data_IF_234846769069
#
_entry.id   IF_234846769069
#
_cell.length_a   1.000
_cell.length_b   1.000
_cell.length_c   1.000
_cell.angle_alpha   90.00
_cell.angle_beta   90.00
_cell.angle_gamma   90.00
#
_symmetry.space_group_name_H-M   'P 1'
#
loop_
_entity.id
_entity.type
_entity.pdbx_description
1 polymer ?
#
# COMPACT_ATOMS: atom_id res chain seq x y z
N UNK A 1 -8.26 12.31 -15.29
CA UNK A 1 -8.07 11.06 -16.53
C UNK A 1 -6.87 11.99 -17.49
N UNK A 2 -5.97 10.77 -17.80
CA UNK A 2 -4.95 11.21 -19.27
C UNK A 2 -5.66 11.43 -20.61
N UNK A 3 -5.48 12.11 -20.88
CA UNK A 3 -5.45 11.83 -22.82
C UNK A 3 -5.62 11.11 -23.55
N UNK A 4 -4.27 9.97 -22.89
CA UNK A 4 -4.05 9.21 -23.62
C UNK A 4 -5.11 7.89 -23.79
N UNK A 5 -4.91 7.80 -24.84
CA UNK A 5 -5.97 5.83 -24.90
C UNK A 5 -5.12 5.02 -25.28
N UNK A 6 -5.28 4.00 -24.44
CA UNK A 6 -4.88 2.77 -24.55
C UNK A 6 -5.01 1.79 -25.57
N UNK A 7 -4.21 1.20 -26.28
CA UNK A 7 -3.87 0.43 -27.12
C UNK A 7 -4.64 -1.39 -26.44
N UNK A 8 -5.42 -2.21 -26.74
CA UNK A 8 -5.51 -3.25 -26.63
C UNK A 8 -4.79 -4.04 -25.94
N UNK A 9 -3.93 -3.85 -26.13
CA UNK A 9 -2.48 -4.79 -25.59
C UNK A 9 -2.02 -3.66 -24.33
N UNK A 10 -1.58 -2.45 -24.54
CA UNK A 10 -0.87 -2.18 -23.32
C UNK A 10 -2.64 -2.04 -22.39
N UNK A 11 -3.82 -2.18 -22.41
CA UNK A 11 -4.51 -2.59 -21.44
C UNK A 11 -4.82 -3.96 -20.71
N UNK A 12 -4.56 -5.06 -21.75
CA UNK A 12 -3.85 -6.56 -21.28
C UNK A 12 -3.09 -6.30 -20.45
N UNK A 13 -1.92 -5.61 -21.01
CA UNK A 13 -0.65 -5.32 -19.57
C UNK A 13 -0.89 -4.76 -18.69
N UNK A 14 -1.81 -3.87 -18.50
CA UNK A 14 -1.83 -3.37 -17.51
C UNK A 14 -3.11 -3.57 -16.14
N UNK A 15 -3.72 -5.21 -16.72
CA UNK A 15 -4.53 -5.90 -15.99
C UNK A 15 -4.08 -6.95 -15.62
N UNK A 16 -2.91 -7.15 -15.80
CA UNK A 16 -1.68 -7.98 -14.48
C UNK A 16 -2.04 -7.58 -13.59
N UNK A 17 -1.83 -6.15 -12.82
CA UNK A 17 -1.95 -5.23 -12.13
C UNK A 17 -0.40 -4.95 -11.90
N UNK A 18 -0.28 -4.00 -10.73
CA UNK A 18 0.76 -3.39 -9.84
C UNK A 18 1.61 -4.23 -9.33
N UNK A 19 1.19 -5.48 -8.37
CA UNK A 19 2.11 -6.38 -8.41
C UNK A 19 2.75 -6.93 -9.09
N UNK A 20 2.43 -7.39 -10.40
CA UNK A 20 2.79 -8.47 -11.47
C UNK A 20 4.34 -8.54 -11.28
N UNK A 21 4.46 -9.66 -10.99
CA UNK A 21 6.52 -10.02 -11.63
C UNK A 21 6.41 -10.42 -12.47
N UNK A 22 7.39 -9.84 -13.50
CA UNK A 22 8.08 -10.05 -14.71
C UNK A 22 9.28 -10.86 -14.67
N UNK A 23 8.68 -12.31 -14.42
CA UNK A 23 9.65 -13.23 -14.36
C UNK A 23 10.91 -13.82 -15.75
N UNK A 24 11.40 -13.28 -15.91
CA UNK A 24 12.57 -13.76 -17.07
C UNK A 24 13.29 -14.62 -17.32
N UNK A 25 13.43 -15.35 -16.09
CA UNK A 25 14.67 -16.31 -15.65
C UNK A 25 14.39 -17.24 -14.59
N UNK A 26 13.90 -18.82 -14.28
CA UNK A 26 14.18 -19.16 -13.78
C UNK A 26 15.94 -19.46 -12.92
N UNK A 27 16.02 -18.67 -12.07
CA UNK A 27 17.58 -18.45 -11.37
C UNK A 27 17.75 -19.90 -10.58
N UNK A 28 16.91 -20.01 -9.99
CA UNK A 28 17.08 -21.12 -9.26
C UNK A 28 16.11 -22.61 -9.07
N UNK A 29 16.55 -23.45 -9.69
CA UNK A 29 15.70 -24.75 -10.03
C UNK A 29 15.26 -25.08 -8.73
N UNK A 30 16.19 -25.40 -7.83
CA UNK A 30 15.83 -26.19 -6.76
C UNK A 30 14.80 -25.54 -5.80
N UNK A 31 14.96 -23.93 -5.53
CA UNK A 31 14.03 -23.07 -4.90
C UNK A 31 12.50 -23.38 -5.31
N UNK A 32 12.50 -23.24 -7.20
CA UNK A 32 11.33 -23.29 -7.27
C UNK A 32 10.92 -24.19 -7.46
N UNK A 33 12.02 -25.72 -7.71
CA UNK A 33 11.07 -27.27 -7.10
C UNK A 33 10.44 -27.14 -5.52
N UNK A 34 10.86 -26.66 -4.81
CA UNK A 34 10.50 -26.25 -3.19
C UNK A 34 9.15 -25.33 -2.81
N UNK A 35 9.57 -24.26 -3.93
CA UNK A 35 8.37 -23.26 -3.36
C UNK A 35 7.08 -24.11 -4.02
N UNK A 36 7.19 -24.81 -4.83
CA UNK A 36 6.09 -25.76 -5.96
C UNK A 36 5.40 -26.35 -5.21
N UNK A 37 6.27 -27.62 -4.11
CA UNK A 37 5.95 -28.24 -3.25
C UNK A 37 5.48 -28.06 -1.83
N UNK A 38 5.83 -26.98 -1.51
CA UNK A 38 5.53 -25.96 -0.21
C UNK A 38 3.74 -25.65 -0.70
N UNK A 39 3.85 -25.22 -2.05
CA UNK A 39 2.49 -24.23 -2.41
C UNK A 39 1.26 -25.50 -2.85
N UNK A 40 1.61 -26.54 -3.06
CA UNK A 40 1.10 -27.81 -3.70
C UNK A 40 0.41 -28.39 -2.11
N UNK A 41 1.68 -28.63 -1.14
CA UNK A 41 1.69 -28.50 0.11
C UNK A 41 -0.02 -28.06 0.91
N UNK A 42 0.12 -26.79 0.50
CA UNK A 42 -1.29 -25.89 0.65
C UNK A 42 -2.63 -25.87 0.55
N UNK A 43 -2.90 -26.28 -0.67
CA UNK A 43 -3.48 -27.34 -0.95
C UNK A 43 -4.89 -28.17 -0.32
N UNK A 44 -4.38 -29.13 0.77
CA UNK A 44 -4.97 -30.05 1.70
C UNK A 44 -5.91 -29.06 2.36
N UNK A 45 -7.26 -29.08 1.46
CA UNK A 45 -8.68 -28.69 3.06
C UNK A 45 -9.38 -29.91 2.67
N UNK A 46 -9.74 -30.09 1.56
CA UNK A 46 -10.93 -31.41 1.18
C UNK A 46 -10.57 -32.23 0.13
N UNK A 47 -9.51 -33.07 -0.20
CA UNK A 47 -9.23 -33.60 -1.23
C UNK A 47 -8.73 -35.08 -0.84
N UNK A 48 -9.21 -36.49 -1.38
CA UNK A 48 -8.94 -37.74 -0.47
C UNK A 48 -7.56 -38.11 -1.02
N UNK A 49 -6.62 -38.68 0.12
CA UNK A 49 -5.50 -38.60 -0.78
C UNK A 49 -4.55 -39.20 -2.16
N UNK A 50 -5.29 -40.17 -2.50
CA UNK A 50 -5.53 -40.32 -3.60
C UNK A 50 -5.45 -39.87 -4.97
N UNK A 51 -6.38 -38.32 -4.90
CA UNK A 51 -6.16 -37.27 -6.03
C UNK A 51 -5.13 -36.31 -5.70
N UNK A 52 -4.80 -35.94 -4.58
CA UNK A 52 -3.77 -35.70 -4.18
C UNK A 52 -2.37 -35.51 -4.73
N UNK A 53 -2.29 -37.14 -4.39
CA UNK A 53 -0.83 -37.62 -5.59
C UNK A 53 -1.06 -37.59 -6.76
N UNK A 54 -2.51 -37.24 -7.57
CA UNK A 54 -2.27 -37.95 -9.22
C UNK A 54 -2.05 -35.74 -9.18
N UNK A 55 -2.82 -34.93 -8.25
CA UNK A 55 -2.70 -33.51 -8.58
C UNK A 55 -0.73 -33.33 -8.80
N UNK A 56 -0.63 -33.76 -7.50
CA UNK A 56 1.35 -33.61 -7.14
C UNK A 56 1.57 -33.82 -8.44
N UNK A 57 1.40 -35.12 -8.68
CA UNK A 57 2.36 -35.67 -9.66
C UNK A 57 1.76 -35.18 -11.45
N UNK A 58 0.65 -34.59 -11.39
CA UNK A 58 0.71 -33.69 -12.73
C UNK A 58 1.57 -32.50 -12.48
N UNK A 59 0.96 -31.58 -11.28
CA UNK A 59 2.39 -30.47 -11.08
C UNK A 59 3.84 -30.26 -10.81
N UNK A 60 3.94 -31.62 -10.58
CA UNK A 60 5.83 -31.61 -10.68
C UNK A 60 6.05 -32.43 -12.00
N UNK A 61 5.38 -32.86 -12.98
CA UNK A 61 5.85 -33.67 -14.41
C UNK A 61 5.41 -32.13 -14.98
N UNK A 62 4.65 -31.43 -14.64
CA UNK A 62 4.40 -29.73 -15.66
C UNK A 62 5.59 -28.95 -15.16
N UNK A 63 5.99 -28.97 -13.44
CA UNK A 63 7.24 -28.13 -13.25
C UNK A 63 8.52 -28.91 -14.11
N UNK A 64 8.68 -30.06 -14.08
CA UNK A 64 9.84 -30.37 -14.76
C UNK A 64 10.28 -29.88 -16.32
N UNK A 65 8.54 -30.40 -16.69
CA UNK A 65 8.59 -29.64 -18.57
C UNK A 65 9.14 -28.87 -18.42
N UNK A 66 8.64 -27.51 -17.90
CA UNK A 66 8.69 -25.94 -17.43
C UNK A 66 10.53 -25.85 -17.34
N UNK A 67 10.78 -26.52 -16.41
CA UNK A 67 12.41 -26.36 -16.29
C UNK A 67 13.58 -26.60 -17.07
N UNK A 68 12.86 -27.97 -17.74
CA UNK A 68 13.47 -28.28 -19.50
C UNK A 68 13.51 -26.97 -20.17
N UNK A 69 12.33 -26.64 -20.63
CA UNK A 69 12.28 -25.81 -21.90
C UNK A 69 12.56 -24.76 -21.22
N UNK A 70 13.29 -23.97 -20.35
CA UNK A 70 13.25 -22.53 -19.26
C UNK A 70 15.49 -22.71 -19.78
N UNK A 71 15.82 -23.88 -19.87
CA UNK A 71 17.10 -24.76 -20.17
C UNK A 71 17.58 -23.89 -21.30
N UNK A 72 16.87 -23.90 -22.23
CA UNK A 72 17.09 -23.54 -23.59
C UNK A 72 16.18 -22.28 -23.99
N UNK A 73 15.23 -21.74 -23.75
CA UNK A 73 14.73 -20.84 -23.95
C UNK A 73 14.37 -19.98 -22.89
N UNK A 74 14.63 -18.56 -23.09
CA UNK A 74 14.18 -17.41 -21.76
C UNK A 74 12.58 -17.97 -21.62
N UNK A 75 11.93 -18.23 -20.55
CA UNK A 75 10.77 -18.09 -19.97
C UNK A 75 10.25 -16.65 -19.72
N UNK A 76 9.15 -16.28 -20.81
CA UNK A 76 8.52 -14.74 -19.90
C UNK A 76 7.28 -15.11 -19.70
N UNK A 77 6.90 -14.18 -19.15
CA UNK A 77 4.72 -14.39 -18.70
C UNK A 77 4.23 -13.39 -19.38
N UNK A 78 4.92 -12.60 -20.11
CA UNK A 78 4.39 -11.55 -20.82
C UNK A 78 5.20 -12.37 -22.55
N UNK A 79 4.12 -12.15 -23.36
CA UNK A 79 4.19 -12.21 -24.60
C UNK A 79 5.05 -11.17 -25.55
N UNK A 80 5.70 -11.41 -26.49
CA UNK A 80 6.44 -9.81 -26.93
C UNK A 80 5.60 -9.03 -27.23
N UNK A 81 4.46 -9.23 -27.91
CA UNK A 81 3.52 -7.70 -28.07
C UNK A 81 3.53 -6.74 -26.40
N UNK A 82 3.00 -7.95 -25.89
CA UNK A 82 3.06 -7.12 -23.99
C UNK A 82 4.61 -6.49 -23.52
N UNK A 83 5.65 -7.02 -24.13
CA UNK A 83 6.72 -6.76 -23.69
C UNK A 83 7.52 -5.42 -24.76
N UNK A 84 7.21 -5.25 -26.07
CA UNK A 84 7.18 -3.82 -26.64
C UNK A 84 6.03 -2.73 -26.12
N UNK A 85 4.73 -3.23 -25.56
CA UNK A 85 3.99 -2.44 -25.17
C UNK A 85 4.18 -2.08 -23.78
N UNK A 86 4.72 -2.46 -23.00
CA UNK A 86 5.36 -2.20 -21.80
C UNK A 86 6.63 -1.11 -22.14
N UNK A 87 7.76 -1.56 -22.85
CA UNK A 87 8.43 -0.75 -23.75
C UNK A 87 8.40 0.73 -24.01
N UNK A 88 7.05 0.71 -24.60
CA UNK A 88 6.36 2.12 -25.24
C UNK A 88 6.04 3.02 -24.00
N UNK A 89 4.84 2.55 -23.01
CA UNK A 89 4.81 2.78 -22.05
C UNK A 89 5.49 3.64 -21.17
N UNK A 90 6.80 2.72 -21.04
CA UNK A 90 8.00 3.46 -20.16
C UNK A 90 9.01 4.58 -21.29
N UNK A 91 8.56 4.52 -22.57
CA UNK A 91 9.57 5.57 -22.97
C UNK A 91 8.25 6.57 -22.98
N UNK A 92 7.35 6.86 -22.65
CA UNK A 92 6.38 7.60 -23.16
C UNK A 92 6.32 8.34 -21.80
N UNK A 93 7.17 9.82 -21.93
CA UNK A 93 7.35 10.69 -21.27
C UNK A 93 6.55 11.66 -20.56
N UNK A 94 5.15 11.86 -21.60
CA UNK A 94 3.73 13.02 -21.26
C UNK A 94 3.43 12.15 -20.33
N UNK A 95 2.77 10.67 -19.96
CA UNK A 95 1.82 10.50 -18.85
C UNK A 95 3.16 9.44 -17.46
N UNK A 96 2.27 9.44 -16.72
CA UNK A 96 2.58 9.28 -14.89
C UNK A 96 1.79 7.47 -15.04
N UNK A 97 2.13 6.96 -14.53
CA UNK A 97 1.94 5.67 -14.15
C UNK A 97 1.88 5.25 -12.86
N UNK A 98 0.85 5.18 -12.55
CA UNK A 98 0.73 4.63 -10.26
C UNK A 98 -0.20 4.19 -10.29
N UNK A 99 -0.25 3.75 -8.98
CA UNK A 99 -1.13 3.18 -8.20
C UNK A 99 -1.87 3.60 -7.87
N UNK A 100 -3.63 3.41 -7.84
CA UNK A 100 -4.32 4.29 -6.82
C UNK A 100 -4.19 4.46 -5.72
N UNK A 101 -5.02 5.49 -4.99
CA UNK A 101 -5.09 5.36 -3.02
C UNK A 101 -6.08 4.82 -2.78
N UNK A 102 -6.36 3.65 -3.81
CA UNK A 102 -7.89 2.97 -3.32
C UNK A 102 -8.13 1.68 -4.34
N UNK A 103 -8.07 0.57 -4.05
CA UNK A 103 -8.69 -0.21 -4.99
C UNK A 103 -7.63 -1.28 -5.81
N UNK A 104 -6.10 -1.10 -5.24
CA UNK A 104 -5.11 -1.96 -5.98
C UNK A 104 -5.10 -1.74 -7.94
N UNK A 105 -5.32 -0.88 -8.17
CA UNK A 105 -5.73 -0.46 -9.43
C UNK A 105 -4.73 0.83 -10.08
N UNK A 106 -4.18 0.42 -11.56
CA UNK A 106 -3.26 1.53 -11.86
C UNK A 106 -3.82 2.12 -12.71
N UNK A 107 -3.33 3.38 -12.80
CA UNK A 107 -3.95 4.87 -13.00
C UNK A 107 -2.85 5.20 -13.98
N UNK A 108 -3.40 5.69 -15.12
CA UNK A 108 -2.31 6.84 -16.20
C UNK A 108 -3.20 8.28 -15.89
N UNK A 109 -1.91 8.93 -15.58
CA UNK A 109 -2.00 10.68 -15.64
C UNK A 109 -1.50 11.35 -16.75
N UNK A 110 -2.06 12.30 -17.31
CA UNK A 110 -1.50 13.40 -17.69
C UNK A 110 -0.24 14.32 -17.12
N UNK A 111 1.31 13.69 -17.74
CA UNK A 111 2.37 14.40 -16.46
C UNK A 111 2.19 15.52 -16.41
N UNK A 112 1.66 16.68 -17.22
CA UNK A 112 1.78 17.65 -16.81
C UNK A 112 0.48 18.56 -15.89
N UNK A 113 -0.37 17.73 -16.35
CA UNK A 113 -1.86 17.65 -14.95
C UNK A 113 -1.10 17.00 -13.77
N UNK A 114 -0.42 16.10 -13.38
CA UNK A 114 -0.20 15.76 -11.94
C UNK A 114 0.89 16.81 -11.24
N UNK A 115 1.74 17.01 -12.10
CA UNK A 115 3.00 17.70 -11.57
C UNK A 115 2.14 18.85 -11.49
N UNK A 116 1.37 19.98 -12.35
CA UNK A 116 0.25 20.95 -11.05
C UNK A 116 -0.19 20.28 -10.43
N UNK A 117 -0.59 19.67 -9.91
CA UNK A 117 -1.89 19.12 -9.06
C UNK A 117 -0.69 18.96 -7.92
N UNK A 118 0.49 18.66 -7.92
CA UNK A 118 1.98 18.09 -7.19
C UNK A 118 1.73 19.13 -7.00
N UNK A 119 2.45 20.49 -7.46
CA UNK A 119 3.18 21.69 -7.23
C UNK A 119 2.21 22.49 -6.34
N UNK A 120 0.56 22.25 -6.65
CA UNK A 120 -0.40 23.18 -6.10
C UNK A 120 -0.27 22.54 -4.33
N UNK A 121 0.01 21.56 -4.15
CA UNK A 121 0.05 20.44 -3.16
C UNK A 121 1.15 21.07 -2.05
N UNK A 122 1.94 21.56 -2.84
CA UNK A 122 3.47 22.07 -2.12
C UNK A 122 3.34 23.54 -1.41
N UNK A 123 3.20 23.92 -2.60
CA UNK A 123 2.50 25.83 -2.15
C UNK A 123 1.38 25.61 -1.03
N UNK A 124 1.11 24.64 -0.64
CA UNK A 124 0.24 24.96 1.03
C UNK A 124 1.06 25.38 1.71
N UNK A 125 0.48 25.53 2.88
CA UNK A 125 0.93 26.08 4.34
C UNK A 125 1.89 24.86 4.92
N UNK A 126 1.46 23.82 4.68
CA UNK A 126 2.00 22.84 5.17
C UNK A 126 3.37 22.37 4.46
N UNK A 127 3.90 23.07 4.08
CA UNK A 127 5.28 22.89 3.25
C UNK A 127 5.79 24.07 3.43
N UNK A 128 7.19 24.14 3.96
CA UNK A 128 7.91 25.38 3.76
C UNK A 128 8.80 25.45 2.78
N UNK A 129 8.99 26.16 1.87
CA UNK A 129 10.38 26.13 0.81
C UNK A 129 11.56 26.03 1.54
N UNK A 130 12.52 25.03 1.73
CA UNK A 130 13.73 25.37 2.38
C UNK A 130 14.60 26.23 1.27
N UNK A 131 15.02 27.62 1.41
CA UNK A 131 16.04 28.45 0.79
C UNK A 131 17.20 27.48 -0.27
N UNK A 132 16.74 28.21 -1.68
CA UNK A 132 17.10 27.57 -2.89
C UNK A 132 18.67 27.08 -2.20
N UNK A 133 19.30 25.77 -1.73
CA UNK A 133 20.58 25.14 -1.60
C UNK A 133 21.02 24.85 -3.12
N UNK A 134 21.95 26.05 -3.37
CA UNK A 134 22.58 25.25 -4.65
C UNK A 134 23.01 24.03 -4.57
N UNK A 135 22.93 23.94 -5.92
CA UNK A 135 23.38 21.84 -6.20
C UNK A 135 24.80 21.57 -5.49
N UNK A 136 25.53 22.75 -5.57
CA UNK A 136 26.97 22.09 -4.93
C UNK A 136 26.76 21.74 -3.30
N UNK A 137 26.15 22.65 -2.57
CA UNK A 137 25.82 22.63 -1.30
C UNK A 137 24.59 21.08 -0.91
N UNK A 138 23.96 21.13 -1.76
CA UNK A 138 23.37 20.05 -1.54
C UNK A 138 23.42 18.99 -1.67
N UNK A 139 24.79 18.30 -2.99
CA UNK A 139 25.67 17.57 -3.01
C UNK A 139 26.38 16.97 -1.63
N UNK A 140 26.82 18.44 -1.08
CA UNK A 140 28.00 17.87 0.20
C UNK A 140 27.36 18.14 1.72
N UNK A 141 25.21 18.41 1.45
CA UNK A 141 24.79 18.24 2.93
C UNK A 141 24.34 16.60 2.30
N UNK A 142 24.12 16.25 1.15
CA UNK A 142 23.42 14.87 1.01
C UNK A 142 24.57 13.78 1.45
N UNK A 143 23.68 12.99 3.11
CA UNK A 143 24.06 12.28 3.44
C UNK A 143 24.33 11.09 2.14
N UNK A 144 25.51 10.56 2.76
CA UNK A 144 26.02 9.46 1.69
C UNK A 144 25.14 8.26 2.63
N UNK A 145 24.65 8.20 3.58
CA UNK A 145 23.68 6.98 4.10
C UNK A 145 22.67 6.80 4.14
N UNK A 146 21.98 7.97 3.44
CA UNK A 146 20.35 7.91 3.89
C UNK A 146 19.90 8.98 2.64
N UNK A 147 18.91 8.51 2.33
CA UNK A 147 18.20 9.48 0.97
C UNK A 147 17.21 10.15 1.35
N UNK A 148 16.95 11.34 0.37
CA UNK A 148 16.35 12.25 0.87
C UNK A 148 14.48 11.54 0.73
N UNK A 149 13.75 12.57 1.34
CA UNK A 149 12.21 12.05 1.47
C UNK A 149 11.78 12.33 0.26
N UNK A 150 11.16 11.45 -0.29
CA UNK A 150 10.36 11.60 -1.58
C UNK A 150 8.73 12.33 -1.74
N UNK A 151 8.54 12.88 -2.06
CA UNK A 151 6.96 13.55 -2.31
C UNK A 151 6.68 12.75 -3.73
N UNK A 152 4.97 12.14 -3.92
CA UNK A 152 4.55 11.80 -5.41
C UNK A 152 2.92 11.65 -4.53
N UNK A 153 1.91 11.75 -5.70
CA UNK A 153 0.42 11.87 -5.29
C UNK A 153 0.19 10.57 -5.71
N UNK A 154 -0.80 10.17 -4.77
CA UNK A 154 -1.51 9.14 -4.95
C UNK A 154 -3.02 9.53 -5.51
N UNK A 155 -3.55 9.38 -7.16
CA UNK A 155 -4.80 9.98 -7.41
C UNK A 155 -5.85 8.55 -6.68
N UNK A 156 -6.74 9.38 -6.50
CA UNK A 156 -8.48 9.25 -5.66
C UNK A 156 -9.33 8.65 -6.59
N UNK A 157 -8.82 7.61 -7.34
CA UNK A 157 -9.45 7.21 -8.67
C UNK A 157 -11.30 7.12 -7.98
N UNK A 158 -11.76 6.68 -7.10
CA UNK A 158 -12.92 6.78 -6.65
C UNK A 158 -13.60 8.18 -6.24
N UNK A 159 -12.91 9.49 -6.32
CA UNK A 159 -14.07 10.54 -6.25
C UNK A 159 -13.69 11.42 -7.52
N UNK A 160 -14.98 12.17 -7.30
CA UNK A 160 -15.18 13.45 -8.64
C UNK A 160 -13.79 14.41 -8.92
N UNK A 161 -12.96 14.41 -9.77
CA UNK A 161 -12.06 15.58 -9.98
C UNK A 161 -10.70 14.85 -9.92
N UNK A 162 -10.91 13.73 -9.04
CA UNK A 162 -9.45 12.80 -8.74
C UNK A 162 -8.54 13.63 -7.89
N UNK A 163 -8.85 13.79 -7.26
CA UNK A 163 -8.09 14.48 -6.29
C UNK A 163 -7.22 13.56 -5.40
N UNK A 164 -5.62 13.78 -5.26
CA UNK A 164 -4.39 13.14 -5.13
C UNK A 164 -4.28 13.25 -3.58
N UNK A 165 -4.06 12.07 -2.98
CA UNK A 165 -3.80 11.80 -1.58
C UNK A 165 -1.98 12.12 -2.31
N UNK A 166 -1.28 13.34 -1.23
CA UNK A 166 -0.05 13.41 -0.69
C UNK A 166 0.47 12.59 -0.28
N UNK A 167 1.72 11.88 -0.71
CA UNK A 167 2.67 11.01 0.20
C UNK A 167 3.94 11.11 0.46
N UNK A 168 4.64 11.27 1.90
CA UNK A 168 6.08 11.83 1.82
C UNK A 168 6.86 10.51 2.30
N UNK A 169 7.39 9.96 1.48
CA UNK A 169 7.91 8.56 1.41
C UNK A 169 9.39 8.86 2.14
N UNK A 170 9.94 8.52 3.68
CA UNK A 170 10.74 8.88 4.56
C UNK A 170 11.36 7.09 4.50
N UNK A 171 11.36 6.35 3.58
CA UNK A 171 12.08 5.19 3.07
C UNK A 171 13.68 5.10 2.87
N UNK A 172 14.70 4.79 4.38
CA UNK A 172 15.83 5.18 3.48
C UNK A 172 16.26 6.69 4.86
N UNK A 173 15.28 7.32 5.03
CA UNK A 173 15.59 8.57 5.07
C UNK A 173 16.39 8.41 6.77
N UNK A 174 17.29 9.66 6.96
CA UNK A 174 17.61 9.29 8.68
C UNK A 174 16.95 9.29 9.60
N UNK A 175 15.65 9.97 9.44
CA UNK A 175 15.09 10.01 10.53
C UNK A 175 13.70 9.13 10.67
N UNK A 176 13.45 7.80 9.59
CA UNK A 176 12.80 6.81 9.43
C UNK A 176 13.08 5.55 10.27
N UNK A 177 14.21 5.29 11.08
CA UNK A 177 14.09 4.22 12.12
C UNK A 177 13.95 5.15 13.43
N UNK A 178 14.21 6.35 13.87
CA UNK A 178 14.31 6.92 14.22
C UNK A 178 12.33 7.13 14.87
N UNK A 179 11.84 7.23 13.98
CA UNK A 179 9.98 7.53 13.57
C UNK A 179 9.91 5.79 14.41
N UNK A 180 10.23 4.94 14.08
CA UNK A 180 9.61 3.55 14.31
C UNK A 180 10.24 3.87 15.63
N UNK A 181 10.84 3.99 15.81
CA UNK A 181 11.33 3.37 17.81
C UNK A 181 10.35 4.07 18.41
N UNK A 182 9.89 5.80 18.04
CA UNK A 182 9.64 6.25 18.65
C UNK A 182 7.57 5.89 18.75
N UNK A 183 7.33 5.37 17.50
CA UNK A 183 5.97 4.99 17.13
C UNK A 183 5.88 3.93 18.03
N UNK A 184 6.53 2.91 18.28
CA UNK A 184 6.72 2.00 19.09
C UNK A 184 6.67 2.63 20.60
N UNK A 185 7.40 3.47 20.98
CA UNK A 185 7.45 3.96 22.77
C UNK A 185 6.24 4.31 23.00
N UNK A 186 5.71 4.92 21.49
CA UNK A 186 3.69 5.57 21.99
C UNK A 186 3.12 4.33 22.08
N UNK A 187 3.02 3.86 20.59
CA UNK A 187 2.28 2.91 20.67
C UNK A 187 2.06 2.09 22.31
N UNK A 188 3.46 1.62 22.90
CA UNK A 188 3.74 0.26 23.96
C UNK A 188 3.15 1.33 25.03
N UNK A 189 3.20 2.61 25.47
CA UNK A 189 2.91 3.61 26.51
C UNK A 189 1.15 3.95 26.40
N UNK A 190 0.64 3.92 25.51
CA UNK A 190 -0.94 4.13 25.16
C UNK A 190 -1.71 3.13 25.52
N UNK A 191 -2.54 2.92 26.55
CA UNK A 191 -3.54 2.58 26.67
C UNK A 191 -4.48 2.30 25.73
N UNK A 192 -4.92 0.51 25.45
CA UNK A 192 -5.80 0.56 24.49
C UNK A 192 -7.05 1.09 24.73
N UNK A 193 -8.06 1.77 23.67
CA UNK A 193 -9.41 2.28 24.17
C UNK A 193 -10.36 1.04 23.79
N UNK A 194 -11.40 0.99 24.90
CA UNK A 194 -12.24 0.09 24.38
C UNK A 194 -12.83 -0.14 23.66
N UNK A 195 -13.20 0.82 22.67
CA UNK A 195 -13.65 0.86 21.14
C UNK A 195 -12.87 0.52 19.88
N UNK A 196 -11.76 -0.09 20.98
CA UNK A 196 -10.89 -0.16 19.76
C UNK A 196 -11.21 -1.12 19.01
N UNK A 197 -10.94 -1.49 17.47
CA UNK A 197 -11.47 -2.34 16.96
C UNK A 197 -10.21 -2.90 16.22
N UNK A 198 -9.12 -4.14 15.61
CA UNK A 198 -8.11 -3.80 15.13
C UNK A 198 -8.33 -4.42 13.72
N UNK A 199 -9.30 -4.96 13.03
CA UNK A 199 -9.18 -5.78 11.38
C UNK A 199 -11.01 -5.76 11.05
N UNK A 200 -11.22 -5.50 10.23
CA UNK A 200 -12.49 -5.83 9.33
C UNK A 200 -13.36 -7.14 10.21
N UNK A 201 -12.43 -8.55 10.16
CA UNK A 201 -12.72 -9.66 10.73
C UNK A 201 -13.49 -9.66 12.30
N UNK A 202 -12.65 -8.59 13.21
CA UNK A 202 -12.73 -8.05 14.30
C UNK A 202 -14.63 -7.44 14.57
N UNK A 203 -14.36 -6.95 13.76
CA UNK A 203 -16.05 -6.07 13.42
C UNK A 203 -17.19 -6.97 12.94
N UNK A 204 -16.87 -7.66 11.99
CA UNK A 204 -17.98 -8.34 12.00
C UNK A 204 -18.30 -9.81 12.91
N UNK A 205 -17.23 -10.09 13.70
CA UNK A 205 -17.02 -10.74 15.11
C UNK A 205 -18.27 -10.49 16.15
N UNK A 206 -17.56 -9.16 16.48
CA UNK A 206 -18.73 -8.16 17.35
C UNK A 206 -20.07 -7.82 17.05
N UNK A 207 -19.96 -7.16 15.85
CA UNK A 207 -21.16 -7.37 15.11
C UNK A 207 -22.44 -8.17 15.10
N UNK A 208 -22.02 -9.50 15.04
CA UNK A 208 -23.22 -10.73 15.06
C UNK A 208 -22.70 -11.05 16.79
N UNK A 209 -22.12 -10.50 17.47
CA UNK A 209 -22.57 -10.67 19.36
C UNK A 209 -23.69 -9.86 19.77
N UNK A 210 -24.14 -8.99 18.99
CA UNK A 210 -25.36 -8.06 19.24
C UNK A 210 -25.91 -8.33 18.89
N UNK A 211 -27.01 -8.66 20.27
CA UNK A 211 -28.48 -9.18 20.49
C UNK A 211 -29.23 -8.10 20.32
N UNK A 212 -30.35 -7.22 19.32
CA UNK A 212 -31.30 -6.65 19.08
C UNK A 212 -32.50 -6.97 19.58
N UNK A 213 -33.32 -5.80 20.33
CA UNK A 213 -34.27 -6.56 20.86
C UNK A 213 -35.24 -6.36 19.77
N UNK A 214 -36.74 -6.98 19.65
CA UNK A 214 -37.34 -6.88 18.48
C UNK A 214 -38.40 -6.28 18.84
N UNK A 215 -38.55 -5.29 19.63
CA UNK A 215 -39.61 -3.96 19.99
C UNK A 215 -39.01 -3.20 19.80
N UNK A 216 -37.50 -2.88 19.85
CA UNK A 216 -36.60 -1.69 19.95
C UNK A 216 -37.08 -1.27 18.72
N UNK A 217 -36.86 -0.12 18.27
CA UNK A 217 -36.08 0.45 16.60
C UNK A 217 -35.00 1.21 16.97
N UNK A 218 -33.66 0.99 16.37
CA UNK A 218 -32.56 1.05 16.08
C UNK A 218 -32.27 2.01 14.83
N UNK A 219 -31.30 3.07 15.32
CA UNK A 219 -30.74 3.80 14.46
C UNK A 219 -29.41 3.52 14.04
N UNK A 220 -28.70 2.91 12.95
CA UNK A 220 -27.37 2.99 12.98
C UNK A 220 -26.99 4.59 12.39
N UNK A 221 -25.82 5.00 13.39
CA UNK A 221 -24.91 5.88 12.68
C UNK A 221 -23.73 5.82 12.22
N UNK A 222 -23.33 6.50 11.32
CA UNK A 222 -22.12 6.00 10.66
C UNK A 222 -21.08 7.52 10.57
N UNK A 223 -20.04 7.47 11.50
CA UNK A 223 -19.47 9.34 10.97
C UNK A 223 -17.84 8.84 10.68
N UNK A 224 -17.64 9.50 9.41
CA UNK A 224 -15.81 9.62 8.66
C UNK A 224 -15.67 10.83 9.21
N UNK A 225 -13.87 10.97 9.88
CA UNK A 225 -13.23 11.55 10.02
C UNK A 225 -12.59 12.62 8.74
N UNK A 226 -12.78 13.76 8.47
CA UNK A 226 -12.35 14.03 7.15
C UNK A 226 -10.95 15.00 7.31
N UNK A 227 -10.17 14.07 6.63
CA UNK A 227 -8.22 14.28 6.57
C UNK A 227 -8.16 14.32 7.98
N UNK A 228 -7.98 13.77 8.85
CA UNK A 228 -7.39 12.95 10.26
C UNK A 228 -5.83 13.13 10.10
N UNK A 229 -5.31 13.27 9.31
CA UNK A 229 -3.70 13.21 9.40
C UNK A 229 -3.26 14.87 9.28
N UNK A 230 -4.21 15.71 8.40
CA UNK A 230 -3.94 17.07 8.47
C UNK A 230 -4.28 18.38 9.57
N UNK A 231 -5.17 17.54 10.20
CA UNK A 231 -6.29 18.24 11.25
C UNK A 231 -5.75 17.85 12.77
N UNK A 232 -4.75 17.19 13.01
CA UNK A 232 -4.39 16.79 13.93
C UNK A 232 -3.85 17.96 15.22
N UNK A 233 -3.96 18.67 16.24
CA UNK A 233 -3.43 19.75 16.82
C UNK A 233 -2.49 19.07 17.30
N UNK A 234 -1.35 19.62 16.69
CA UNK A 234 0.23 19.06 17.07
C UNK A 234 0.72 18.84 18.72
N UNK A 235 0.81 20.45 19.01
CA UNK A 235 0.99 20.49 20.58
C UNK A 235 0.17 19.93 21.50
N UNK A 236 -1.04 19.59 21.38
CA UNK A 236 -1.55 19.02 22.08
C UNK A 236 -1.26 17.73 21.95
N UNK A 237 -1.48 17.01 20.84
CA UNK A 237 -0.88 15.14 20.50
C UNK A 237 0.41 15.37 20.92
N UNK A 238 1.52 16.49 21.05
CA UNK A 238 2.85 15.90 21.82
C UNK A 238 2.38 15.82 23.29
N UNK A 239 1.51 17.17 24.07
CA UNK A 239 1.45 16.92 25.23
C UNK A 239 0.64 15.89 26.15
N UNK A 240 -0.48 15.04 25.29
CA UNK A 240 -1.32 14.28 25.29
C UNK A 240 0.30 13.06 25.46
N UNK A 241 0.84 12.75 24.57
CA UNK A 241 2.14 11.48 24.26
C UNK A 241 2.89 11.54 25.94
N UNK A 242 3.23 13.19 25.86
CA UNK A 242 4.14 12.91 26.83
C UNK A 242 3.46 12.63 28.29
N UNK A 243 2.54 12.83 28.51
CA UNK A 243 1.83 12.36 29.65
C UNK A 243 1.43 10.72 29.61
N UNK A 244 1.31 10.37 28.17
CA UNK A 244 1.04 8.49 28.38
C UNK A 244 2.32 8.31 28.70
N UNK A 245 3.64 8.70 27.99
CA UNK A 245 5.06 8.02 28.70
C UNK A 245 5.52 7.89 30.03
N UNK A 246 5.32 9.59 30.35
CA UNK A 246 6.23 9.76 32.15
C UNK A 246 4.86 10.04 32.66
N UNK A 247 3.49 9.69 33.03
CA UNK A 247 2.34 9.88 33.79
C UNK A 247 1.36 8.71 32.89
N UNK A 248 1.96 7.40 33.26
CA UNK A 248 0.82 6.20 33.11
C UNK A 248 -0.49 6.04 33.64
N UNK A 249 -0.97 6.93 34.40
CA UNK A 249 -2.38 6.61 35.69
C UNK A 249 -3.35 7.77 34.99
N UNK A 250 -3.32 7.89 33.83
CA UNK A 250 -3.75 8.90 32.90
C UNK A 250 -5.28 8.36 32.52
N UNK A 251 -6.23 8.03 33.03
CA UNK A 251 -7.53 6.79 32.70
C UNK A 251 -7.99 7.79 31.01
N UNK A 252 -8.25 6.99 30.38
CA UNK A 252 -8.77 7.36 28.91
C UNK A 252 -9.86 8.75 28.82
N UNK A 253 -9.95 9.28 28.99
CA UNK A 253 -11.28 10.63 28.58
C UNK A 253 -11.53 9.61 27.39
N UNK A 254 -12.58 9.10 27.41
CA UNK A 254 -13.51 8.90 26.24
C UNK A 254 -14.53 10.22 25.86
N UNK A 255 -13.90 10.69 24.99
CA UNK A 255 -14.77 12.11 24.61
C UNK A 255 -16.69 12.03 24.28
N UNK A 256 -16.77 10.90 24.68
CA UNK A 256 -18.02 10.41 25.10
C UNK A 256 -18.56 9.64 25.63
N UNK A 257 -19.33 10.27 27.13
CA UNK A 257 -19.73 9.15 27.77
C UNK A 257 -21.16 8.24 27.14
N UNK A 258 -21.72 7.17 28.16
CA UNK A 258 -23.00 7.16 27.53
C UNK A 258 -24.31 7.83 27.58
N UNK A 259 -24.15 9.17 28.80
CA UNK A 259 -25.00 10.07 28.47
C UNK A 259 -24.70 11.14 27.56
N UNK A 260 -23.48 11.38 26.83
CA UNK A 260 -23.60 12.33 25.34
C UNK A 260 -23.75 11.74 24.49
N UNK A 261 -24.08 10.41 24.68
CA UNK A 261 -24.76 10.01 23.14
C UNK A 261 -26.26 9.78 23.09
#
# INVERSE_FOLDING_TARGET
MSSYTLSEVEERLLCHGWDFCIENKIMNFLDFETDLELNAMKLPSHCHDSVFRLIYRKIHNASQQLIRASKHKKLSNLSDEELAALKSLKSNTNTVICKADKGSCIVILDKEAYMKKAEDILKGEQFEPLRVIDNKLRYKLQSTCSSLSVFYGLPKAHKTGYPTRPIISTIGSYQYQLSKYLAKAIRDARPQAKSYIKDSFEVVKRLKEIVLEKQKTYIMCSFDVESLYTNVPIEEAIETTLDYIYKPTKLIDVPFDKEQM
#
